data_IF_792792163850
#
_entry.id   IF_792792163850
#
_cell.length_a   1.000
_cell.length_b   1.000
_cell.length_c   1.000
_cell.angle_alpha   90.00
_cell.angle_beta   90.00
_cell.angle_gamma   90.00
#
_symmetry.space_group_name_H-M   'P 1'
#
loop_
_entity.id
_entity.type
_entity.pdbx_description
1 polymer ?
#
# COMPACT_ATOMS: atom_id res chain seq x y z
N UNK A 1 -0.12 -17.85 -28.69
CA UNK A 1 0.53 -16.72 -28.37
C UNK A 1 1.10 -16.77 -27.80
N UNK A 2 2.41 -16.35 -28.60
CA UNK A 2 3.88 -16.38 -27.66
C UNK A 2 3.51 -15.07 -26.36
N UNK A 3 4.10 -15.51 -24.78
CA UNK A 3 3.83 -15.34 -23.39
C UNK A 3 4.63 -13.68 -23.62
N UNK A 4 3.60 -12.39 -24.13
CA UNK A 4 4.63 -11.57 -24.02
C UNK A 4 5.80 -11.03 -23.34
N UNK A 5 6.58 -10.78 -22.97
CA UNK A 5 7.37 -10.85 -21.65
C UNK A 5 7.13 -9.75 -21.05
N UNK A 6 7.02 -10.20 -19.12
CA UNK A 6 6.85 -8.95 -18.55
C UNK A 6 8.38 -7.76 -18.51
N UNK A 7 7.76 -6.46 -18.65
CA UNK A 7 8.72 -5.87 -18.63
C UNK A 7 10.02 -5.53 -17.76
N UNK A 8 10.82 -5.99 -17.18
CA UNK A 8 11.96 -5.96 -16.51
C UNK A 8 13.25 -4.98 -16.52
N UNK A 9 13.12 -4.12 -15.28
CA UNK A 9 14.23 -3.03 -15.32
C UNK A 9 15.93 -3.49 -15.32
N UNK A 10 16.56 -3.15 -15.91
CA UNK A 10 18.49 -3.51 -15.94
C UNK A 10 18.15 -2.98 -14.88
N UNK A 11 19.44 -3.59 -14.20
CA UNK A 11 20.14 -3.38 -13.15
C UNK A 11 20.56 -1.99 -12.87
N UNK A 12 21.39 -1.57 -13.67
CA UNK A 12 21.54 -0.01 -14.06
C UNK A 12 20.55 1.42 -14.13
N UNK A 13 19.37 0.87 -14.66
CA UNK A 13 17.77 1.54 -14.34
C UNK A 13 17.45 1.75 -12.65
N UNK A 14 17.91 0.71 -12.43
CA UNK A 14 17.03 -0.04 -10.52
C UNK A 14 18.19 1.07 -10.22
N UNK A 15 19.75 0.56 -10.28
CA UNK A 15 20.57 1.72 -9.03
C UNK A 15 20.76 3.11 -9.73
N UNK A 16 20.12 3.90 -10.64
CA UNK A 16 19.93 5.23 -10.95
C UNK A 16 18.09 5.30 -10.46
N UNK A 17 17.83 4.84 -9.71
CA UNK A 17 16.55 5.35 -9.07
C UNK A 17 16.30 5.45 -7.69
N UNK A 18 17.39 4.17 -7.59
CA UNK A 18 18.47 4.13 -6.30
C UNK A 18 19.01 5.50 -5.58
N UNK A 19 20.07 5.82 -6.31
CA UNK A 19 20.63 7.08 -6.20
C UNK A 19 19.53 8.47 -6.25
N UNK A 20 18.53 8.44 -7.59
CA UNK A 20 17.34 9.63 -7.54
C UNK A 20 16.99 9.91 -6.35
N UNK A 21 16.09 8.52 -5.24
CA UNK A 21 15.99 8.52 -4.37
C UNK A 21 16.12 8.97 -2.92
N UNK A 22 17.51 8.89 -3.06
CA UNK A 22 18.65 9.34 -2.04
C UNK A 22 18.87 10.80 -2.19
N UNK A 23 18.88 11.35 -3.37
CA UNK A 23 18.79 12.63 -3.49
C UNK A 23 17.71 13.63 -3.34
N UNK A 24 16.64 13.02 -3.38
CA UNK A 24 15.44 13.06 -3.15
C UNK A 24 15.31 13.51 -1.57
N UNK A 25 15.59 12.57 -1.31
CA UNK A 25 15.72 12.57 0.71
C UNK A 25 16.26 13.60 1.21
N UNK A 26 17.75 13.75 0.65
CA UNK A 26 18.95 14.61 1.23
C UNK A 26 18.28 15.90 0.50
N UNK A 27 17.66 16.44 -0.53
CA UNK A 27 17.22 17.67 -1.12
C UNK A 27 15.99 17.92 0.11
N UNK A 28 15.44 17.02 0.70
CA UNK A 28 14.21 17.25 1.42
C UNK A 28 14.25 17.50 3.23
N UNK A 29 15.51 16.78 3.27
CA UNK A 29 16.44 17.37 4.23
C UNK A 29 16.67 18.32 4.70
N UNK A 30 17.78 18.98 3.36
CA UNK A 30 18.12 19.98 3.66
C UNK A 30 17.22 21.40 3.63
N UNK A 31 15.92 21.45 2.98
CA UNK A 31 15.16 22.11 3.05
C UNK A 31 14.43 22.17 4.08
N UNK A 32 14.17 20.90 4.94
CA UNK A 32 13.45 20.98 6.41
C UNK A 32 14.57 21.91 7.88
N UNK A 33 15.96 21.11 7.06
CA UNK A 33 17.10 22.27 7.86
C UNK A 33 16.80 23.29 7.76
N UNK A 34 16.53 24.32 6.62
CA UNK A 34 16.67 25.56 6.65
C UNK A 34 15.67 26.28 6.22
N UNK A 35 14.46 25.30 7.22
CA UNK A 35 13.12 26.13 7.76
C UNK A 35 12.25 26.41 6.82
N UNK A 36 12.53 25.52 5.49
CA UNK A 36 11.83 26.41 3.95
C UNK A 36 10.35 25.53 4.37
N UNK A 37 10.13 24.93 4.83
CA UNK A 37 8.49 24.61 4.90
C UNK A 37 7.71 25.48 5.21
N UNK A 38 8.52 26.04 6.92
CA UNK A 38 7.74 27.10 7.66
C UNK A 38 7.54 28.09 7.17
N UNK A 39 8.58 28.47 6.04
CA UNK A 39 8.45 30.24 5.45
C UNK A 39 7.42 29.92 4.24
N UNK A 40 7.32 29.03 3.72
CA UNK A 40 6.43 28.42 2.51
C UNK A 40 4.97 28.19 3.41
N UNK A 41 4.83 28.42 3.97
CA UNK A 41 3.61 27.99 4.72
C UNK A 41 3.07 26.38 4.19
N UNK A 42 4.08 25.51 3.85
CA UNK A 42 3.89 24.12 4.04
C UNK A 42 3.29 23.34 4.72
N UNK A 43 2.38 23.10 4.54
CA UNK A 43 1.52 22.01 5.81
C UNK A 43 2.02 20.39 6.09
N UNK A 44 2.40 20.28 7.42
CA UNK A 44 3.44 19.66 8.10
C UNK A 44 2.47 18.11 7.46
N UNK A 45 1.92 17.66 7.00
CA UNK A 45 1.29 16.44 7.10
C UNK A 45 1.52 16.57 5.51
N UNK A 46 1.67 17.26 4.31
CA UNK A 46 1.99 17.02 2.99
C UNK A 46 3.92 17.02 3.36
N UNK A 47 4.61 17.25 3.94
CA UNK A 47 6.16 17.08 3.93
C UNK A 47 5.87 15.46 4.92
N UNK A 48 5.42 15.18 5.33
CA UNK A 48 5.26 13.43 6.13
C UNK A 48 4.81 12.81 4.83
N UNK A 49 3.97 12.87 4.19
CA UNK A 49 3.33 12.48 2.86
C UNK A 49 4.79 12.16 1.81
N UNK A 50 5.09 13.25 1.26
CA UNK A 50 6.03 13.64 0.49
C UNK A 50 7.30 12.68 0.93
N UNK A 51 8.05 12.53 2.45
CA UNK A 51 8.69 11.72 3.29
C UNK A 51 8.62 9.92 2.67
N UNK A 52 6.95 10.03 3.50
CA UNK A 52 6.92 8.71 2.80
C UNK A 52 6.97 7.92 1.34
N UNK A 53 6.65 9.08 0.60
CA UNK A 53 6.37 8.12 -0.79
C UNK A 53 7.76 8.39 -1.36
N UNK A 54 8.78 8.71 -0.57
CA UNK A 54 10.53 8.87 -1.29
C UNK A 54 11.33 7.28 -0.60
N UNK A 55 11.15 7.77 0.77
CA UNK A 55 11.05 6.15 1.71
C UNK A 55 10.52 5.08 0.86
N UNK A 56 9.27 5.22 0.24
CA UNK A 56 8.79 3.61 -0.40
C UNK A 56 9.06 3.83 -1.51
N UNK A 57 9.69 4.80 -2.79
CA UNK A 57 10.59 4.33 -3.85
C UNK A 57 11.60 3.74 -3.25
N UNK A 58 12.42 4.59 -2.35
CA UNK A 58 13.69 4.03 -2.21
C UNK A 58 13.59 2.19 -1.74
N UNK A 59 12.55 1.94 -1.01
CA UNK A 59 12.36 0.60 -0.63
C UNK A 59 11.92 -0.05 -1.60
N UNK A 60 11.46 0.33 -2.67
CA UNK A 60 10.83 -0.38 -3.93
C UNK A 60 12.07 -1.30 -4.92
N UNK A 61 13.14 0.23 -4.88
CA UNK A 61 14.24 0.19 -5.76
C UNK A 61 15.31 -0.87 -4.95
N UNK A 62 15.63 -0.75 -3.80
CA UNK A 62 16.35 -1.95 -3.10
C UNK A 62 15.63 -3.27 -3.34
N UNK A 63 14.45 -3.15 -3.07
CA UNK A 63 14.25 -4.29 -3.35
C UNK A 63 14.16 -5.14 -4.79
N UNK A 64 13.58 -4.56 -5.64
CA UNK A 64 14.22 -4.45 -7.02
C UNK A 64 15.50 -4.84 -7.12
N UNK A 65 16.66 -4.19 -6.71
CA UNK A 65 18.10 -4.47 -6.68
C UNK A 65 18.37 -5.75 -6.29
N UNK A 66 17.46 -6.15 -4.77
CA UNK A 66 17.82 -7.10 -4.35
C UNK A 66 18.55 -7.15 -2.68
N UNK A 67 18.61 -5.66 -2.40
CA UNK A 67 19.11 -5.50 -1.31
C UNK A 67 17.95 -5.52 0.02
N UNK A 68 17.56 -6.63 0.33
CA UNK A 68 16.48 -6.65 1.31
C UNK A 68 15.95 -6.10 2.38
N UNK A 69 17.59 -6.13 3.38
CA UNK A 69 17.51 -5.67 4.51
C UNK A 69 17.42 -3.82 4.45
N UNK A 70 17.97 -3.20 3.12
CA UNK A 70 18.09 -2.05 2.93
C UNK A 70 16.55 -1.98 2.82
N UNK A 71 15.78 -2.91 1.70
CA UNK A 71 14.47 -2.36 1.30
C UNK A 71 13.43 -2.30 2.87
N UNK A 72 13.58 -3.37 3.35
CA UNK A 72 12.58 -3.06 5.13
C UNK A 72 13.17 -2.00 5.70
N UNK A 73 14.04 -1.58 5.57
CA UNK A 73 14.23 -0.70 6.40
C UNK A 73 13.90 1.18 6.31
N UNK A 74 14.01 1.01 4.69
CA UNK A 74 13.14 1.87 3.93
C UNK A 74 11.70 2.13 4.04
N UNK A 75 11.26 1.07 3.90
CA UNK A 75 9.26 0.58 4.11
C UNK A 75 9.38 0.99 5.34
N UNK A 76 10.24 0.37 6.24
CA UNK A 76 9.61 0.72 7.79
C UNK A 76 10.10 2.32 8.24
N UNK A 77 10.68 3.09 7.33
CA UNK A 77 10.69 4.40 7.24
C UNK A 77 9.67 5.18 6.93
N UNK A 78 9.57 4.20 5.44
CA UNK A 78 8.31 5.19 4.91
C UNK A 78 6.40 5.15 5.68
N UNK A 79 6.88 3.51 6.60
CA UNK A 79 5.72 3.32 7.44
C UNK A 79 5.53 3.92 7.99
N UNK A 80 6.42 4.80 8.59
CA UNK A 80 6.51 5.73 10.04
C UNK A 80 6.37 7.08 10.17
N UNK A 81 6.54 7.48 8.36
CA UNK A 81 5.96 9.17 8.19
C UNK A 81 4.70 9.08 7.82
N UNK A 82 4.36 7.75 7.08
CA UNK A 82 2.95 7.44 6.87
C UNK A 82 1.89 7.87 7.97
N UNK A 83 2.22 7.13 8.74
CA UNK A 83 1.27 7.33 10.15
C UNK A 83 1.02 8.41 10.49
N UNK A 84 1.95 8.98 10.32
CA UNK A 84 2.00 10.70 11.21
C UNK A 84 0.74 11.56 10.46
N UNK A 85 0.17 11.46 9.12
CA UNK A 85 -0.82 12.28 8.87
C UNK A 85 -2.13 11.68 9.18
N UNK A 86 -2.12 9.90 9.56
CA UNK A 86 -3.40 9.33 10.15
C UNK A 86 -3.65 10.01 11.68
N UNK A 87 -2.55 10.19 12.35
CA UNK A 87 -2.58 10.28 13.93
C UNK A 87 -2.89 11.82 13.48
N UNK A 88 -2.43 12.92 12.87
CA UNK A 88 -2.64 14.10 12.87
C UNK A 88 -4.43 14.14 12.49
N UNK A 89 -5.14 13.44 11.67
CA UNK A 89 -6.16 13.28 11.28
C UNK A 89 -7.15 12.69 12.05
N UNK A 90 -6.71 11.53 13.18
CA UNK A 90 -7.67 10.85 13.96
C UNK A 90 -7.54 10.17 15.23
N UNK A 91 -6.32 11.16 15.26
CA UNK A 91 -5.73 10.90 17.59
C UNK A 91 -5.64 12.11 17.78
N UNK A 92 -7.04 12.52 18.58
CA UNK A 92 -6.70 13.63 19.38
C UNK A 92 -6.21 14.02 20.50
N UNK A 93 -5.13 13.52 20.79
CA UNK A 93 -3.80 12.99 21.55
C UNK A 93 -2.94 13.36 21.02
N UNK A 94 -2.21 13.70 19.32
CA UNK A 94 -1.25 13.58 18.98
C UNK A 94 -0.97 15.10 18.48
N UNK A 95 0.46 15.56 19.35
CA UNK A 95 0.71 17.13 19.35
C UNK A 95 0.42 17.67 18.64
N UNK A 96 0.04 17.04 16.90
CA UNK A 96 -0.47 18.11 15.44
C UNK A 96 -1.66 17.43 14.74
N UNK A 97 -2.65 16.96 16.34
CA UNK A 97 -3.79 16.69 15.84
C UNK A 97 -4.75 18.12 15.05
N UNK A 98 -5.02 17.46 13.82
CA UNK A 98 -5.56 18.55 13.39
C UNK A 98 -7.10 18.11 12.61
N UNK A 99 -7.54 16.74 13.27
CA UNK A 99 -8.54 16.03 12.64
C UNK A 99 -9.30 16.85 11.76
N UNK A 100 -10.65 16.98 11.44
CA UNK A 100 -11.49 17.59 9.60
C UNK A 100 -10.49 18.56 9.09
N UNK A 101 -9.60 19.66 9.74
CA UNK A 101 -8.86 20.11 8.90
C UNK A 101 -7.17 19.07 7.73
N UNK A 102 -7.03 17.79 8.53
CA UNK A 102 -6.09 17.09 7.87
C UNK A 102 -6.55 16.65 6.49
N UNK A 103 -5.44 17.18 5.52
CA UNK A 103 -6.05 17.03 3.74
C UNK A 103 -5.73 15.67 3.63
N UNK A 104 -4.09 15.30 4.12
CA UNK A 104 -3.50 14.03 3.50
C UNK A 104 -3.56 13.70 5.07
N UNK A 105 -3.90 12.08 4.84
CA UNK A 105 -4.36 11.42 5.63
C UNK A 105 -5.72 10.77 6.33
N UNK A 106 -6.27 12.26 5.96
CA UNK A 106 -8.04 11.77 6.24
C UNK A 106 -8.98 11.03 4.89
N UNK A 107 -8.01 10.22 4.47
CA UNK A 107 -8.58 9.21 3.47
C UNK A 107 -7.76 8.41 3.54
N UNK A 108 -8.64 6.97 3.41
CA UNK A 108 -8.73 5.53 3.21
C UNK A 108 -7.65 5.36 2.29
N UNK A 109 -7.06 5.73 1.32
CA UNK A 109 -5.83 5.39 0.01
C UNK A 109 -4.35 5.86 1.17
N UNK A 110 -4.88 6.44 1.85
CA UNK A 110 -3.30 7.06 3.32
C UNK A 110 -3.26 5.80 3.78
N UNK A 111 -4.06 5.18 4.26
CA UNK A 111 -4.69 3.71 5.30
C UNK A 111 -3.99 2.98 4.62
N UNK A 112 -4.30 2.21 3.37
CA UNK A 112 -3.42 1.55 2.46
C UNK A 112 -2.13 1.19 2.55
N UNK A 113 -1.84 3.12 1.87
CA UNK A 113 -0.07 2.85 1.63
C UNK A 113 0.52 2.60 2.79
N UNK A 114 -0.17 3.08 4.07
CA UNK A 114 0.74 2.63 5.20
C UNK A 114 0.26 1.23 5.35
N UNK A 115 -0.45 0.61 5.42
CA UNK A 115 -0.48 -0.79 5.55
C UNK A 115 0.17 -1.18 4.53
N UNK A 116 0.70 -1.17 3.28
CA UNK A 116 1.17 -1.85 2.34
C UNK A 116 2.73 -1.75 2.87
N UNK A 117 3.05 -0.76 3.10
CA UNK A 117 4.32 -0.14 3.39
C UNK A 117 5.10 -0.59 4.95
N UNK A 118 4.23 -0.85 5.88
CA UNK A 118 4.29 -1.74 7.14
C UNK A 118 4.83 -3.11 6.69
N UNK A 119 3.61 -3.55 5.83
CA UNK A 119 3.74 -5.27 5.29
C UNK A 119 4.72 -5.41 4.89
N UNK A 120 5.16 -4.48 3.73
CA UNK A 120 6.61 -4.69 3.12
C UNK A 120 8.02 -5.14 3.90
N UNK A 121 7.54 -3.96 5.00
CA UNK A 121 8.43 -3.53 6.19
C UNK A 121 9.02 -5.08 7.40
N UNK A 122 7.78 -5.79 7.52
CA UNK A 122 7.69 -6.55 8.34
C UNK A 122 7.00 -6.35 10.14
N UNK A 123 6.51 -5.02 9.67
CA UNK A 123 5.81 -4.43 11.02
C UNK A 123 4.37 -4.67 10.82
N UNK A 124 3.80 -6.07 11.87
CA UNK A 124 2.41 -5.69 11.48
C UNK A 124 2.03 -5.04 13.23
N UNK A 125 2.89 -4.14 13.30
CA UNK A 125 2.14 -3.11 14.71
C UNK A 125 1.77 -2.07 13.69
N UNK A 126 2.74 -1.27 13.19
CA UNK A 126 1.87 -0.39 12.08
C UNK A 126 1.10 -0.63 11.39
N UNK A 127 0.84 -1.58 10.89
CA UNK A 127 -0.29 -1.77 9.62
C UNK A 127 -1.31 -1.96 10.42
N UNK A 128 -1.13 -2.89 11.61
CA UNK A 128 -2.84 -2.78 12.33
C UNK A 128 -3.32 -1.78 13.00
N UNK A 129 -2.35 -0.73 13.42
CA UNK A 129 -2.64 0.60 14.03
C UNK A 129 -3.50 1.67 13.24
N UNK A 130 -2.85 1.80 11.46
CA UNK A 130 -3.30 2.47 10.50
C UNK A 130 -4.74 1.96 10.08
N UNK A 131 -5.02 0.54 10.16
CA UNK A 131 -6.16 0.21 9.93
C UNK A 131 -7.11 0.56 11.16
N UNK A 132 -6.68 0.74 12.50
CA UNK A 132 -7.39 0.86 13.50
C UNK A 132 -7.83 2.15 13.76
N UNK A 133 -6.87 3.47 13.08
CA UNK A 133 -7.11 4.60 13.20
C UNK A 133 -8.53 5.24 12.31
N UNK A 134 -8.56 4.68 11.17
CA UNK A 134 -9.61 5.24 10.25
C UNK A 134 -11.05 5.13 10.92
N UNK A 135 -11.94 5.71 11.07
CA UNK A 135 -12.88 5.98 11.58
C UNK A 135 -13.82 4.74 10.94
N UNK A 136 -14.37 4.27 12.61
CA UNK A 136 -15.25 2.85 11.75
C UNK A 136 -16.51 3.05 11.63
N UNK A 137 -17.23 4.74 11.69
CA UNK A 137 -18.30 5.45 10.83
C UNK A 137 -17.90 6.52 9.95
N UNK A 138 -18.43 6.62 8.58
CA UNK A 138 -18.21 6.76 7.82
C UNK A 138 -18.59 8.65 8.40
N UNK A 139 -17.35 9.46 7.60
CA UNK A 139 -17.33 11.00 8.39
C UNK A 139 -18.28 12.03 6.77
N UNK A 140 -19.39 12.15 7.16
CA UNK A 140 -20.30 12.53 5.98
C UNK A 140 -19.67 13.95 5.29
N UNK A 141 -18.17 13.80 4.82
CA UNK A 141 -17.30 14.97 3.68
C UNK A 141 -17.55 14.68 2.46
N UNK A 142 -19.04 14.61 2.29
CA UNK A 142 -19.93 14.98 0.56
C UNK A 142 -19.52 14.08 -0.15
N UNK A 143 -19.19 12.69 0.04
CA UNK A 143 -18.50 11.85 -0.81
C UNK A 143 -19.06 10.14 -0.21
N UNK A 144 -20.02 9.84 -1.15
CA UNK A 144 -20.45 8.31 -1.32
C UNK A 144 -19.29 7.22 -0.35
N UNK A 145 -19.12 6.41 0.50
CA UNK A 145 -18.18 5.79 1.05
C UNK A 145 -17.54 4.85 -0.41
N UNK A 146 -15.98 5.11 -0.52
CA UNK A 146 -15.76 4.48 -1.32
C UNK A 146 -15.24 3.03 -1.38
N UNK A 147 -14.73 2.18 -2.32
CA UNK A 147 -14.24 1.00 -2.71
C UNK A 147 -12.54 0.77 -1.42
N UNK A 148 -11.85 2.01 -1.72
CA UNK A 148 -10.81 2.34 -0.76
C UNK A 148 -11.56 1.94 0.93
N UNK A 149 -12.44 2.99 1.00
CA UNK A 149 -13.31 3.05 2.67
C UNK A 149 -13.64 1.36 2.81
N UNK A 150 -14.29 1.01 2.27
CA UNK A 150 -14.80 -0.62 2.42
C UNK A 150 -13.27 -1.32 2.69
N UNK A 151 -12.55 -1.14 1.94
CA UNK A 151 -11.10 -2.16 2.02
C UNK A 151 -10.57 -1.95 3.32
N UNK A 152 -10.49 -1.03 3.76
CA UNK A 152 -9.95 -0.58 4.93
C UNK A 152 -10.49 -1.00 6.10
N UNK A 153 -12.32 -0.86 5.94
CA UNK A 153 -12.96 -1.62 6.90
C UNK A 153 -12.94 -2.62 7.23
N UNK A 154 -13.17 -3.63 5.91
CA UNK A 154 -12.29 -4.98 6.05
C UNK A 154 -11.26 -5.48 6.91
N UNK A 155 -10.08 -4.55 6.50
CA UNK A 155 -8.71 -4.78 7.11
C UNK A 155 -9.01 -4.81 8.87
N UNK A 156 -9.28 -3.43 9.30
CA UNK A 156 -9.59 -2.87 10.72
C UNK A 156 -10.62 -4.19 11.20
N UNK A 157 -11.75 -4.81 10.66
CA UNK A 157 -12.51 -6.52 10.88
C UNK A 157 -11.71 -7.20 10.92
N UNK A 158 -10.69 -7.17 10.34
CA UNK A 158 -9.92 -8.18 10.04
C UNK A 158 -9.28 -8.81 11.21
N UNK A 159 -8.44 -7.85 11.46
CA UNK A 159 -7.62 -7.21 12.66
C UNK A 159 -8.01 -7.71 14.22
N UNK A 160 -9.13 -6.81 13.95
CA UNK A 160 -9.99 -7.40 15.36
C UNK A 160 -10.42 -8.42 15.36
N UNK A 161 -10.43 -9.26 14.42
CA UNK A 161 -10.82 -10.58 14.86
C UNK A 161 -12.12 -11.20 14.20
N UNK A 162 -13.37 -9.72 13.51
CA UNK A 162 -14.56 -10.18 13.17
C UNK A 162 -14.26 -10.23 11.80
N UNK A 163 -14.33 -11.58 11.47
CA UNK A 163 -14.51 -12.03 10.27
C UNK A 163 -15.65 -12.43 9.64
N UNK A 164 -16.62 -12.20 10.29
CA UNK A 164 -17.70 -12.06 9.56
C UNK A 164 -18.15 -10.47 9.07
N UNK A 165 -18.07 -9.35 9.92
CA UNK A 165 -17.77 -8.07 9.21
C UNK A 165 -16.71 -7.15 8.16
N UNK A 166 -15.72 -8.15 8.33
CA UNK A 166 -14.82 -8.49 7.31
C UNK A 166 -15.38 -8.58 5.80
N UNK A 167 -15.56 -10.22 5.88
CA UNK A 167 -16.68 -10.87 4.69
C UNK A 167 -17.84 -9.77 4.18
N UNK A 168 -18.47 -9.27 5.34
CA UNK A 168 -19.72 -8.03 4.59
C UNK A 168 -19.20 -7.14 3.82
N UNK A 169 -17.49 -6.25 4.20
CA UNK A 169 -17.40 -5.46 3.54
C UNK A 169 -17.05 -6.07 2.05
N UNK A 170 -16.06 -7.04 2.18
CA UNK A 170 -15.24 -7.64 0.71
C UNK A 170 -16.53 -8.15 -0.43
N UNK A 171 -17.66 -8.43 0.97
CA UNK A 171 -18.37 -9.29 -0.38
C UNK A 171 -19.62 -8.25 -1.10
N UNK A 172 -19.85 -7.12 -0.18
CA UNK A 172 -20.60 -5.83 -0.74
C UNK A 172 -19.58 -4.87 -1.86
N UNK A 173 -18.23 -4.47 -1.65
CA UNK A 173 -17.32 -4.18 -3.03
C UNK A 173 -17.69 -5.26 -4.01
N UNK A 174 -16.97 -6.58 -3.93
CA UNK A 174 -17.15 -7.37 -4.89
C UNK A 174 -18.55 -7.54 -5.72
N UNK A 175 -19.39 -7.37 -5.45
CA UNK A 175 -20.75 -7.45 -5.93
C UNK A 175 -21.32 -5.78 -6.75
N UNK A 176 -20.57 -5.48 -6.20
CA UNK A 176 -21.20 -3.79 -6.07
C UNK A 176 -20.14 -3.69 -7.98
N UNK A 177 -19.25 -4.35 -7.48
CA UNK A 177 -17.96 -4.34 -8.98
C UNK A 177 -18.93 -5.60 -10.18
N UNK A 178 -19.26 -6.40 -9.34
CA UNK A 178 -19.74 -7.56 -10.72
C UNK A 178 -21.15 -7.12 -11.26
N UNK A 179 -21.57 -6.56 -10.31
CA UNK A 179 -23.03 -5.34 -11.07
C UNK A 179 -22.70 -4.27 -11.96
N UNK A 180 -21.50 -3.90 -12.08
CA UNK A 180 -21.02 -2.93 -12.92
C UNK A 180 -19.80 -2.69 -12.77
N UNK A 181 -18.76 -3.66 -13.54
CA UNK A 181 -17.96 -3.67 -14.36
C UNK A 181 -17.33 -2.47 -14.85
N UNK A 182 -16.02 -2.43 -14.48
CA UNK A 182 -15.26 -1.57 -15.51
C UNK A 182 -14.90 -1.77 -16.76
N UNK A 183 -15.31 -1.32 -17.76
CA UNK A 183 -14.61 -1.23 -18.97
C UNK A 183 -13.11 -1.03 -19.11
N UNK A 184 -12.43 -0.41 -18.20
CA UNK A 184 -11.29 0.29 -18.04
C UNK A 184 -10.40 -0.28 -17.15
N UNK A 185 -8.79 -0.44 -16.87
CA UNK A 185 -8.27 -0.18 -15.62
C UNK A 185 -8.28 0.68 -15.12
N UNK A 186 -9.19 0.99 -13.43
CA UNK A 186 -9.44 1.92 -12.89
C UNK A 186 -9.49 1.41 -11.25
N UNK A 187 -9.28 2.71 -10.78
CA UNK A 187 -9.18 2.18 -8.85
C UNK A 187 -10.67 1.54 -8.64
N UNK A 188 -11.62 1.35 -9.15
CA UNK A 188 -12.43 0.61 -9.12
C UNK A 188 -12.31 -1.20 -9.30
N UNK A 189 -11.57 -1.75 -10.77
CA UNK A 189 -11.02 -2.62 -10.67
C UNK A 189 -9.84 -2.95 -9.71
N UNK A 190 -9.20 -2.18 -9.72
CA UNK A 190 -8.04 -2.33 -8.38
C UNK A 190 -8.30 -2.75 -6.98
N UNK A 191 -9.38 -2.01 -6.67
CA UNK A 191 -9.83 -2.62 -5.17
C UNK A 191 -10.46 -3.73 -5.63
N UNK A 192 -11.48 -3.90 -6.89
CA UNK A 192 -12.09 -5.52 -6.36
C UNK A 192 -11.00 -6.60 -6.57
N UNK A 193 -9.99 -6.18 -6.76
CA UNK A 193 -8.64 -7.80 -6.44
C UNK A 193 -8.60 -7.42 -5.50
N UNK A 194 -8.62 -6.55 -4.82
CA UNK A 194 -7.59 -6.54 -3.20
C UNK A 194 -9.08 -6.85 -2.50
N UNK A 195 -10.03 -6.69 -2.89
CA UNK A 195 -10.89 -7.26 -1.93
C UNK A 195 -11.16 -8.64 -1.67
N UNK A 196 -11.36 -9.17 -2.92
CA UNK A 196 -11.38 -10.49 -3.75
C UNK A 196 -10.04 -11.68 -3.24
N UNK A 197 -8.88 -11.02 -2.85
CA UNK A 197 -7.93 -11.45 -2.07
C UNK A 197 -7.73 -11.26 -0.75
N UNK A 198 -8.15 -10.27 -0.29
CA UNK A 198 -8.60 -10.20 0.97
C UNK A 198 -9.86 -11.23 1.84
N UNK A 199 -10.97 -11.78 0.44
CA UNK A 199 -11.86 -12.54 0.89
C UNK A 199 -11.29 -13.78 0.97
N UNK A 200 -10.33 -14.25 0.17
CA UNK A 200 -9.74 -15.59 0.11
C UNK A 200 -9.08 -15.72 1.53
N UNK A 201 -8.44 -14.34 2.04
CA UNK A 201 -7.76 -14.58 3.45
C UNK A 201 -9.01 -14.58 4.97
N UNK A 202 -10.05 -14.11 4.30
CA UNK A 202 -10.92 -14.51 5.46
C UNK A 202 -11.50 -15.49 5.45
N UNK A 203 -12.34 -16.42 4.07
CA UNK A 203 -12.57 -17.86 4.38
C UNK A 203 -11.59 -18.54 4.70
N UNK A 204 -9.67 -18.30 4.38
CA UNK A 204 -9.19 -19.25 4.38
C UNK A 204 -9.20 -20.33 2.76
N UNK A 205 -10.10 -19.38 1.97
CA UNK A 205 -9.80 -20.32 0.99
C UNK A 205 -8.62 -19.90 -0.50
N UNK A 206 -7.08 -20.91 -0.78
CA UNK A 206 -6.41 -20.40 -1.52
C UNK A 206 -6.71 -20.16 -2.57
N UNK A 207 -7.62 -20.61 -3.06
CA UNK A 207 -7.75 -20.68 -4.60
C UNK A 207 -8.05 -19.36 -4.95
N UNK A 208 -9.16 -18.79 -3.79
CA UNK A 208 -9.85 -17.68 -4.41
C UNK A 208 -8.65 -16.24 -3.68
N UNK A 209 -7.71 -16.77 -3.25
CA UNK A 209 -6.53 -16.23 -2.98
C UNK A 209 -6.03 -15.54 -3.54
N UNK A 210 -5.51 -16.60 -4.30
CA UNK A 210 -4.39 -16.84 -5.49
C UNK A 210 -5.29 -15.99 -6.89
N UNK A 211 -6.51 -16.42 -7.11
CA UNK A 211 -7.40 -15.86 -8.07
C UNK A 211 -7.21 -13.56 -7.65
N UNK A 212 -7.24 -13.78 -6.57
CA UNK A 212 -7.53 -12.43 -6.38
C UNK A 212 -5.83 -11.39 -6.31
N UNK A 213 -4.75 -12.44 -6.17
CA UNK A 213 -3.47 -11.43 -6.50
C UNK A 213 -2.72 -12.01 -7.86
N UNK A 214 -3.33 -12.84 -8.70
CA UNK A 214 -2.86 -13.08 -10.25
C UNK A 214 -3.30 -11.44 -10.90
N UNK A 215 -4.83 -11.51 -10.42
CA UNK A 215 -5.67 -10.49 -10.94
C UNK A 215 -5.08 -9.13 -10.60
N UNK A 216 -4.41 -9.29 -9.40
CA UNK A 216 -3.67 -7.68 -8.98
C UNK A 216 -2.77 -7.79 -10.01
N UNK A 217 -1.66 -8.92 -10.08
CA UNK A 217 -0.57 -8.72 -10.90
C UNK A 217 -0.75 -8.23 -12.02
N UNK A 218 -1.79 -9.06 -12.57
CA UNK A 218 -2.21 -8.38 -14.10
C UNK A 218 -2.52 -6.77 -14.50
N UNK A 219 -3.21 -6.25 -13.73
CA UNK A 219 -3.22 -4.33 -13.37
C UNK A 219 -1.68 -4.17 -13.42
N UNK A 220 -0.76 -4.29 -12.30
CA UNK A 220 0.71 -4.30 -12.30
C UNK A 220 1.20 -4.56 -13.10
N UNK A 221 1.24 -5.46 -14.38
CA UNK A 221 2.31 -5.93 -15.70
C UNK A 221 1.48 -5.21 -16.86
N UNK A 222 0.19 -4.48 -16.18
CA UNK A 222 -0.84 -3.15 -17.40
C UNK A 222 0.00 -2.06 -17.35
N UNK A 223 0.15 -1.42 -15.94
CA UNK A 223 0.86 -0.08 -15.33
C UNK A 223 2.54 -0.50 -16.06
N UNK A 224 3.30 -1.21 -15.57
CA UNK A 224 4.58 -1.67 -16.10
C UNK A 224 4.77 -0.86 -17.54
N UNK A 225 3.96 -1.57 -18.48
CA UNK A 225 3.54 -1.46 -19.78
C UNK A 225 3.50 -0.36 -20.46
N UNK A 226 2.48 0.31 -20.13
CA UNK A 226 1.19 1.01 -20.47
C UNK A 226 1.16 1.99 -19.67
N UNK A 227 1.05 2.30 -18.60
CA UNK A 227 0.99 3.36 -17.27
C UNK A 227 1.77 4.52 -16.93
N UNK A 228 1.53 5.70 -16.40
CA UNK A 228 2.59 6.82 -16.02
C UNK A 228 3.69 6.23 -15.43
N UNK A 229 3.73 5.17 -14.62
CA UNK A 229 5.41 4.45 -13.93
C UNK A 229 5.73 3.51 -14.84
N UNK A 230 5.65 3.75 -15.86
CA UNK A 230 6.77 2.64 -17.28
C UNK A 230 8.09 2.97 -17.29
N UNK A 231 8.81 2.48 -17.06
CA UNK A 231 10.49 2.20 -16.84
C UNK A 231 11.06 3.24 -15.59
N UNK A 232 9.70 3.11 -14.51
CA UNK A 232 10.54 3.71 -12.86
C UNK A 232 10.21 2.48 -12.33
N UNK A 233 10.92 2.32 -11.38
CA UNK A 233 10.47 0.81 -9.54
C UNK A 233 9.32 1.17 -9.85
N UNK A 234 8.42 2.05 -9.40
CA UNK A 234 6.88 2.02 -9.17
C UNK A 234 5.93 1.23 -9.71
N UNK A 235 6.31 1.44 -11.20
CA UNK A 235 5.83 0.46 -12.25
C UNK A 235 6.14 -1.27 -12.49
N UNK A 236 7.39 -1.30 -11.25
CA UNK A 236 7.75 -2.88 -11.65
C UNK A 236 7.61 -3.51 -10.07
N UNK A 237 6.54 -2.94 -9.12
CA UNK A 237 6.85 -3.15 -7.88
C UNK A 237 5.14 -3.59 -7.54
N UNK A 238 5.06 -4.75 -7.32
CA UNK A 238 3.76 -4.82 -6.89
C UNK A 238 2.67 -5.08 -5.36
N UNK A 239 3.24 -3.42 -5.15
CA UNK A 239 3.02 -3.48 -3.05
C UNK A 239 2.05 -3.92 -3.05
N UNK A 240 0.68 -3.78 -3.31
CA UNK A 240 -0.98 -4.24 -2.99
C UNK A 240 -0.43 -5.86 -2.74
N UNK A 241 0.11 -6.43 -3.81
CA UNK A 241 0.23 -8.29 -3.93
C UNK A 241 0.78 -8.56 -2.70
N UNK A 242 2.36 -7.66 -2.81
CA UNK A 242 3.00 -8.15 -1.48
C UNK A 242 2.35 -8.04 -0.57
N UNK A 243 2.49 -6.90 0.19
CA UNK A 243 1.13 -6.65 1.24
C UNK A 243 -0.18 -8.17 1.65
N UNK A 244 -0.65 -7.83 0.77
CA UNK A 244 -1.44 -9.36 0.98
C UNK A 244 -1.21 -10.77 0.87
N UNK A 245 -0.38 -10.97 0.60
CA UNK A 245 0.27 -12.22 0.35
C UNK A 245 1.69 -12.48 1.57
N UNK A 246 1.57 -11.12 2.37
CA UNK A 246 2.41 -11.55 3.84
C UNK A 246 0.85 -11.44 4.82
N UNK A 247 -0.09 -10.83 4.81
CA UNK A 247 -1.14 -10.95 5.10
C UNK A 247 -1.74 -12.60 5.49
N UNK A 248 -1.86 -12.96 4.33
CA UNK A 248 -2.03 -14.37 3.75
C UNK A 248 -1.07 -15.26 4.85
N UNK A 249 -0.36 -15.26 4.49
CA UNK A 249 1.01 -15.91 5.31
C UNK A 249 0.85 -15.85 6.84
N UNK A 250 0.92 -14.73 6.94
CA UNK A 250 0.20 -14.07 8.80
C UNK A 250 -0.97 -15.09 9.46
N UNK A 251 -2.13 -15.39 8.05
CA UNK A 251 -3.29 -16.21 8.63
C UNK A 251 -2.63 -17.40 8.46
N UNK A 252 -1.56 -17.95 7.80
CA UNK A 252 -1.78 -19.20 8.08
C UNK A 252 -1.73 -19.64 6.30
N UNK A 253 -1.81 -18.94 5.32
CA UNK A 253 -1.79 -19.65 3.99
C UNK A 253 -0.44 -20.05 3.75
N UNK A 254 -0.45 -20.48 2.23
CA UNK A 254 0.66 -20.59 1.77
C UNK A 254 0.81 -19.45 0.45
N UNK A 255 2.19 -19.30 0.28
CA UNK A 255 2.54 -18.53 -0.84
C UNK A 255 2.87 -19.24 -1.75
N UNK A 256 1.83 -19.08 -3.22
CA UNK A 256 1.99 -19.81 -4.42
C UNK A 256 2.39 -19.09 -5.40
N UNK A 257 2.20 -18.01 -5.60
CA UNK A 257 2.03 -17.37 -6.88
C UNK A 257 3.57 -17.09 -6.86
N UNK A 258 4.61 -17.04 -7.38
CA UNK A 258 5.88 -16.54 -7.56
C UNK A 258 5.81 -15.65 -9.01
N UNK A 259 6.40 -14.62 -8.68
CA UNK A 259 6.08 -13.38 -9.79
C UNK A 259 7.43 -12.00 -9.91
N UNK A 260 7.95 -12.20 -10.33
CA UNK A 260 9.15 -11.01 -10.37
C UNK A 260 8.87 -9.05 -10.47
N UNK A 261 7.03 -9.33 -9.92
CA UNK A 261 6.95 -7.84 -9.23
C UNK A 261 6.59 -8.02 -7.55
N UNK A 262 6.82 -9.66 -6.90
CA UNK A 262 6.84 -9.74 -5.98
C UNK A 262 8.33 -10.02 -5.21
N UNK A 263 8.83 -9.26 -4.79
CA UNK A 263 10.53 -9.30 -4.38
C UNK A 263 10.70 -10.45 -3.13
N UNK A 264 11.15 -11.59 -3.92
CA UNK A 264 10.38 -12.77 -2.44
C UNK A 264 11.52 -12.30 -1.51
N UNK A 265 12.53 -11.52 -1.53
CA UNK A 265 13.21 -11.40 -0.13
C UNK A 265 12.60 -10.77 1.23
N UNK A 266 11.23 -9.72 0.94
CA UNK A 266 10.22 -8.81 1.31
C UNK A 266 9.05 -9.99 1.92
N UNK A 267 9.06 -11.71 1.04
CA UNK A 267 7.95 -12.19 2.01
C UNK A 267 8.33 -13.11 2.73
N UNK A 268 7.05 -13.04 3.81
CA UNK A 268 7.18 -13.37 5.00
C UNK A 268 7.55 -14.48 4.78
N UNK A 269 8.15 -15.28 6.08
CA UNK A 269 8.24 -16.77 6.66
C UNK A 269 6.91 -17.22 6.91
N UNK A 270 6.50 -18.35 6.88
CA UNK A 270 5.25 -19.00 7.74
C UNK A 270 5.45 -18.84 9.56
N UNK A 271 5.10 -18.51 9.99
CA UNK A 271 5.33 -18.63 11.63
C UNK A 271 5.25 -20.21 12.09
N UNK A 272 6.88 -20.55 12.49
CA UNK A 272 7.29 -21.90 13.12
C UNK A 272 5.97 -22.19 14.12
#
# INVERSE_FOLDING_TARGET
MAAKKIPQMTQAEIEQDIESELERIKRRRNAEASGYYQINDIEVESVDCAYAMEYAGLGMAYALHGDWDLAKEAFHTAAEYKIKPLLMAYSPEYPNFLGDACTRGAQAIDVVDCFNYAMAAGDLAIAKQACGLFPAQWRPRNSKPGTADDFVHALHAWFSGDKIRAAGFCQKSMEAYIAKPSKKITGRSNYYTLHLALWGIIINDQSVFDTGIQKQLEICHHEARYGEWKGMVEGHFAEYALALTNLAIQAGMKHQIIDPFIPEGLVWQQPR
#
